data_IF_090346736061
#
_entry.id   IF_090346736061
#
_cell.length_a   1.000
_cell.length_b   1.000
_cell.length_c   1.000
_cell.angle_alpha   90.00
_cell.angle_beta   90.00
_cell.angle_gamma   90.00
#
_symmetry.space_group_name_H-M   'P 1'
#
loop_
_entity.id
_entity.type
_entity.pdbx_description
1 polymer ?
#
# COMPACT_ATOMS: atom_id res chain seq x y z
N UNK A 1 4.19 19.84 26.28
CA UNK A 1 4.82 19.38 27.62
C UNK A 1 4.21 18.00 27.40
N UNK A 2 4.98 17.00 27.75
CA UNK A 2 4.74 15.71 27.95
C UNK A 2 4.15 15.19 28.98
N UNK A 3 4.52 15.65 30.30
CA UNK A 3 4.07 15.60 31.55
C UNK A 3 2.87 15.93 32.03
N UNK A 4 1.53 15.72 31.12
CA UNK A 4 0.51 16.59 32.14
C UNK A 4 -1.00 15.00 32.56
N UNK A 5 0.66 13.93 32.52
CA UNK A 5 -0.58 12.64 33.35
C UNK A 5 -0.37 12.44 34.92
N UNK A 6 -0.81 12.02 35.63
CA UNK A 6 -1.08 11.70 36.59
C UNK A 6 -0.02 11.02 37.37
N UNK A 7 0.29 9.85 36.09
CA UNK A 7 0.76 8.71 36.19
C UNK A 7 1.72 8.24 35.71
N UNK A 8 3.30 7.44 36.00
CA UNK A 8 3.82 7.26 34.87
C UNK A 8 3.41 6.24 33.53
N UNK A 9 2.19 4.95 34.46
CA UNK A 9 1.74 4.97 33.37
C UNK A 9 0.83 5.10 32.18
N UNK A 10 -0.14 5.99 32.53
CA UNK A 10 -1.15 6.95 32.34
C UNK A 10 0.23 7.89 30.99
N UNK A 11 1.23 8.72 30.95
CA UNK A 11 2.40 8.70 30.46
C UNK A 11 2.56 8.11 28.97
N UNK A 12 3.29 6.85 29.77
CA UNK A 12 3.75 5.71 29.01
C UNK A 12 2.83 5.04 27.78
N UNK A 13 1.59 4.95 28.56
CA UNK A 13 0.24 4.63 27.83
C UNK A 13 0.35 5.75 26.32
N UNK A 14 0.15 7.15 26.78
CA UNK A 14 -0.13 8.17 25.76
C UNK A 14 1.06 7.95 24.96
N UNK A 15 2.61 7.84 25.70
CA UNK A 15 3.67 7.72 24.79
C UNK A 15 3.51 6.92 23.26
N UNK A 16 3.25 5.60 23.94
CA UNK A 16 2.77 4.48 22.58
C UNK A 16 1.63 4.53 22.03
N UNK A 17 0.55 5.07 22.61
CA UNK A 17 -0.58 5.31 21.53
C UNK A 17 -0.25 6.53 20.75
N UNK A 18 0.42 7.70 20.97
CA UNK A 18 0.62 8.92 20.15
C UNK A 18 1.72 8.07 19.44
N UNK A 19 2.84 7.18 19.95
CA UNK A 19 3.19 6.57 18.24
C UNK A 19 3.02 5.39 17.67
N UNK A 20 2.07 4.54 17.98
CA UNK A 20 1.29 4.07 17.53
C UNK A 20 0.27 4.81 16.40
N UNK A 21 -0.38 6.06 16.40
CA UNK A 21 -1.21 6.56 15.79
C UNK A 21 -0.02 7.30 14.18
N UNK A 22 0.91 7.75 15.54
CA UNK A 22 2.03 8.47 14.12
C UNK A 22 2.38 7.37 13.36
N UNK A 23 2.80 5.66 13.57
CA UNK A 23 2.63 4.88 12.57
C UNK A 23 1.89 4.54 11.97
N UNK A 24 0.62 4.34 12.14
CA UNK A 24 -0.57 4.26 11.19
C UNK A 24 -0.48 5.26 10.73
N UNK A 25 -0.57 5.98 11.13
CA UNK A 25 -0.68 7.62 10.05
C UNK A 25 0.57 7.21 8.73
N UNK A 26 1.59 7.37 9.35
CA UNK A 26 2.87 6.61 8.35
C UNK A 26 2.78 5.69 7.86
N UNK A 27 1.82 4.68 7.79
CA UNK A 27 1.81 3.51 7.17
C UNK A 27 0.78 3.95 6.24
N UNK A 28 -0.46 4.40 6.50
CA UNK A 28 -1.70 4.78 5.60
C UNK A 28 -1.38 6.07 4.54
N UNK A 29 -0.24 6.67 4.76
CA UNK A 29 0.28 7.32 3.91
C UNK A 29 1.56 6.34 2.86
N UNK A 30 2.19 5.92 3.40
CA UNK A 30 3.06 5.02 2.49
C UNK A 30 2.36 3.96 1.61
N UNK A 31 1.02 3.43 2.10
CA UNK A 31 -0.09 2.43 1.76
C UNK A 31 -0.31 3.16 0.27
N UNK A 32 -1.08 4.46 0.67
CA UNK A 32 -1.23 5.62 -0.78
C UNK A 32 -0.43 5.59 -1.58
N UNK A 33 0.78 5.68 -1.29
CA UNK A 33 1.78 6.16 -2.07
C UNK A 33 1.72 4.71 -3.44
N UNK A 34 2.33 4.47 -2.25
CA UNK A 34 2.63 2.57 -3.27
C UNK A 34 1.25 2.41 -3.98
N UNK A 35 0.64 2.12 -4.09
CA UNK A 35 -1.31 2.40 -4.79
C UNK A 35 -1.00 3.29 -5.73
N UNK A 36 -1.00 4.48 -5.82
CA UNK A 36 -0.96 5.84 -6.51
C UNK A 36 1.03 5.69 -7.43
N UNK A 37 1.54 5.28 -7.41
CA UNK A 37 2.55 5.17 -7.85
C UNK A 37 2.97 4.26 -9.15
N UNK A 38 2.29 4.59 -10.49
CA UNK A 38 2.06 4.32 -11.45
C UNK A 38 3.29 4.74 -12.15
N UNK A 39 3.79 3.54 -13.16
CA UNK A 39 4.87 3.90 -14.09
C UNK A 39 4.54 4.89 -15.33
N UNK A 40 5.66 6.24 -15.04
CA UNK A 40 5.63 7.06 -16.11
C UNK A 40 6.79 6.89 -17.30
N UNK A 41 6.57 7.33 -18.43
CA UNK A 41 7.91 7.06 -19.62
C UNK A 41 9.19 7.65 -19.47
N UNK A 42 9.31 8.66 -18.36
CA UNK A 42 10.06 9.97 -18.42
C UNK A 42 11.29 8.74 -17.86
N UNK A 43 11.22 7.28 -16.78
CA UNK A 43 11.85 7.46 -16.40
C UNK A 43 11.76 5.55 -17.36
N UNK A 44 13.20 4.81 -16.77
CA UNK A 44 13.59 3.41 -17.38
C UNK A 44 12.72 2.48 -16.05
N UNK A 45 12.02 1.30 -16.93
CA UNK A 45 11.42 0.40 -15.98
C UNK A 45 12.12 -0.46 -15.17
N UNK A 46 13.35 -0.67 -14.90
CA UNK A 46 14.11 -0.97 -13.71
C UNK A 46 14.75 0.09 -12.89
N UNK A 47 14.28 1.26 -13.15
CA UNK A 47 14.53 2.61 -12.17
C UNK A 47 13.25 2.23 -11.28
N UNK A 48 12.53 2.24 -11.83
CA UNK A 48 10.76 2.42 -11.54
C UNK A 48 10.31 1.06 -10.89
N UNK A 49 10.76 -0.04 -11.28
CA UNK A 49 10.94 -1.69 -10.59
C UNK A 49 11.42 -1.44 -8.91
N UNK A 50 12.65 -0.85 -9.33
CA UNK A 50 13.55 -0.64 -7.53
C UNK A 50 13.10 0.52 -6.83
N UNK A 51 11.45 1.41 -7.29
CA UNK A 51 11.53 2.08 -6.32
C UNK A 51 9.97 1.25 -5.97
N UNK A 52 9.20 0.78 -6.84
CA UNK A 52 8.32 -0.47 -5.92
C UNK A 52 8.46 -1.46 -5.11
N UNK A 53 10.15 -1.66 -5.06
CA UNK A 53 10.49 -2.63 -4.33
C UNK A 53 10.97 -2.00 -2.96
N UNK A 54 11.05 -1.17 -3.09
CA UNK A 54 11.27 0.15 -2.20
C UNK A 54 9.96 0.39 -1.22
N UNK A 55 9.24 0.60 -1.92
CA UNK A 55 8.25 0.95 -1.13
C UNK A 55 7.17 0.18 -0.73
N UNK A 56 7.35 -1.54 -0.93
CA UNK A 56 7.16 -2.42 -0.80
C UNK A 56 8.18 -3.56 0.45
N UNK A 57 9.24 -2.57 0.42
CA UNK A 57 10.17 -2.83 1.84
C UNK A 57 9.51 -1.83 3.19
N UNK A 58 9.12 -0.92 2.74
CA UNK A 58 8.55 0.32 3.82
C UNK A 58 7.36 -0.35 4.47
N UNK A 59 6.12 -0.87 3.37
CA UNK A 59 5.41 -1.91 3.98
C UNK A 59 5.79 -2.71 5.34
N UNK A 60 6.88 -3.75 4.60
CA UNK A 60 7.32 -4.53 5.81
C UNK A 60 7.29 -3.68 7.11
N UNK A 61 8.48 -2.63 7.40
CA UNK A 61 8.68 -1.84 8.21
C UNK A 61 7.59 -1.40 9.18
N UNK A 62 6.19 -1.34 8.80
CA UNK A 62 5.01 -1.47 8.90
C UNK A 62 4.11 -2.65 9.65
N UNK A 63 4.90 -3.63 9.29
CA UNK A 63 4.13 -5.17 9.73
C UNK A 63 3.06 -5.55 8.25
N UNK A 64 3.66 -4.88 7.75
CA UNK A 64 2.15 -5.20 6.65
C UNK A 64 2.59 -5.56 5.68
N UNK A 65 3.36 -6.66 5.07
CA UNK A 65 4.11 -7.44 4.22
C UNK A 65 3.02 -7.89 3.63
N UNK A 66 3.56 -7.26 2.20
CA UNK A 66 3.00 -7.57 0.75
C UNK A 66 3.87 -8.77 0.29
N UNK A 67 3.28 -10.05 0.11
CA UNK A 67 3.79 -11.24 -0.85
C UNK A 67 4.19 -10.91 -2.33
N UNK A 68 4.99 -11.84 -2.49
CA UNK A 68 5.89 -11.96 -3.92
C UNK A 68 4.68 -12.21 -4.71
N UNK A 69 3.27 -12.89 -4.43
CA UNK A 69 2.49 -13.38 -5.94
C UNK A 69 1.82 -11.68 -5.13
N UNK A 70 1.03 -10.86 -4.26
CA UNK A 70 0.33 -9.89 -3.82
C UNK A 70 1.14 -9.05 -5.12
N UNK A 71 2.27 -8.76 -4.63
CA UNK A 71 3.36 -7.64 -5.70
C UNK A 71 3.34 -7.34 -6.95
N UNK A 72 3.28 -9.07 -7.39
CA UNK A 72 3.17 -9.42 -8.74
C UNK A 72 1.93 -9.11 -9.44
N UNK A 73 1.01 -8.65 -8.83
CA UNK A 73 -0.16 -9.06 -8.98
C UNK A 73 -0.87 -7.11 -8.85
N UNK A 74 0.19 -6.32 -8.32
CA UNK A 74 -0.14 -5.15 -8.45
C UNK A 74 0.25 -4.44 -9.80
N UNK A 75 1.76 -5.37 -10.20
CA UNK A 75 2.32 -4.49 -11.23
C UNK A 75 1.42 -3.96 -12.46
N UNK A 76 1.14 -5.07 -13.20
CA UNK A 76 0.22 -4.54 -13.90
C UNK A 76 -0.91 -3.80 -14.03
N UNK A 77 -1.46 -3.05 -12.72
CA UNK A 77 -2.43 -2.17 -12.72
C UNK A 77 -1.35 -0.80 -12.85
N UNK A 78 -0.42 -0.80 -11.94
CA UNK A 78 0.55 0.60 -11.72
C UNK A 78 1.08 0.80 -13.84
N UNK A 79 1.09 -0.32 -14.54
CA UNK A 79 1.83 -0.05 -15.92
C UNK A 79 0.85 -0.13 -17.17
N UNK A 80 -0.56 -0.28 -16.37
CA UNK A 80 -1.89 -0.09 -17.17
C UNK A 80 -1.85 0.86 -17.95
N UNK A 81 -1.58 1.90 -17.89
CA UNK A 81 -1.67 3.36 -18.65
C UNK A 81 -0.78 3.30 -19.81
N UNK A 82 0.44 3.16 -19.93
CA UNK A 82 1.29 3.01 -20.71
C UNK A 82 1.63 1.94 -21.37
N UNK A 83 1.66 0.61 -20.87
CA UNK A 83 2.07 -0.62 -21.20
C UNK A 83 0.81 -0.91 -21.41
N UNK A 84 -0.50 -1.23 -21.64
CA UNK A 84 -1.78 -1.61 -21.95
C UNK A 84 -1.74 -2.86 -22.76
N UNK A 85 -0.94 -3.19 -23.90
CA UNK A 85 -1.07 -4.84 -24.28
C UNK A 85 -0.47 -5.74 -23.76
N UNK A 86 0.67 -5.21 -22.34
CA UNK A 86 1.17 -6.27 -21.55
C UNK A 86 -0.11 -6.58 -20.91
N UNK A 87 -0.52 -5.45 -20.42
CA UNK A 87 -1.77 -5.78 -19.40
C UNK A 87 -2.73 -6.37 -19.98
N UNK A 88 -3.36 -6.43 -21.44
CA UNK A 88 -4.09 -7.09 -22.11
C UNK A 88 -3.87 -8.80 -22.25
N UNK A 89 -2.41 -9.25 -22.29
CA UNK A 89 -2.18 -10.55 -22.29
C UNK A 89 -1.96 -11.08 -21.03
N UNK A 90 -2.13 -10.51 -20.00
CA UNK A 90 -2.15 -11.39 -18.45
C UNK A 90 -3.69 -11.10 -18.30
N UNK A 91 -4.56 -9.94 -18.98
CA UNK A 91 -5.92 -10.06 -18.50
C UNK A 91 -6.91 -11.53 -18.94
N UNK A 92 -6.10 -12.44 -20.02
CA UNK A 92 -7.33 -13.68 -20.09
C UNK A 92 -7.38 -14.28 -18.92
N UNK A 93 -6.49 -14.26 -18.03
CA UNK A 93 -7.12 -14.87 -16.66
C UNK A 93 -7.10 -13.83 -15.35
N UNK A 94 -6.81 -12.77 -15.72
CA UNK A 94 -6.83 -11.57 -14.16
C UNK A 94 -7.91 -10.90 -14.05
N UNK A 95 -9.01 -10.79 -15.28
CA UNK A 95 -10.38 -10.07 -15.27
C UNK A 95 -11.20 -10.71 -14.42
N UNK A 96 -11.44 -12.20 -13.82
CA UNK A 96 -12.36 -12.87 -12.70
C UNK A 96 -11.55 -12.37 -11.36
N UNK A 97 -10.45 -12.17 -10.90
CA UNK A 97 -10.11 -11.65 -9.54
C UNK A 97 -9.89 -10.37 -8.99
N UNK A 98 -9.77 -9.43 -9.93
CA UNK A 98 -9.81 -7.86 -9.78
C UNK A 98 -11.17 -7.33 -9.20
N UNK A 99 -12.07 -8.02 -10.44
CA UNK A 99 -13.58 -7.46 -9.67
C UNK A 99 -14.52 -8.16 -8.65
N UNK A 100 -13.66 -9.65 -8.49
CA UNK A 100 -14.16 -10.26 -6.95
C UNK A 100 -14.12 -9.10 -5.79
N UNK A 101 -12.40 -8.99 -6.02
CA UNK A 101 -11.86 -7.87 -4.53
C UNK A 101 -12.15 -6.38 -4.52
N UNK A 102 -12.64 -5.77 -5.91
CA UNK A 102 -13.65 -4.36 -5.88
C UNK A 102 -15.00 -4.86 -5.27
N UNK A 103 -15.69 -6.43 -5.59
CA UNK A 103 -17.11 -6.24 -5.45
C UNK A 103 -17.07 -6.15 -4.18
N UNK A 104 -16.07 -6.86 -3.09
CA UNK A 104 -15.68 -7.18 -1.91
C UNK A 104 -15.84 -5.96 -1.12
N UNK A 105 -15.16 -4.93 -1.95
CA UNK A 105 -14.63 -3.77 -1.28
C UNK A 105 -15.80 -2.77 -1.22
N UNK A 106 -16.46 -2.82 -2.34
CA UNK A 106 -18.14 -1.56 -2.49
C UNK A 106 -18.90 -2.50 -1.61
N UNK A 107 -18.79 -3.78 -1.25
CA UNK A 107 -20.35 -4.40 -0.43
C UNK A 107 -20.41 -3.80 0.73
N UNK A 108 -19.83 -2.62 1.18
CA UNK A 108 -19.74 -2.14 2.67
C UNK A 108 -22.20 -1.82 2.37
N UNK A 109 -22.47 -1.79 3.33
CA UNK A 109 -23.75 -1.40 3.49
C UNK A 109 -24.07 -0.44 3.82
N UNK A 110 -24.43 0.34 3.13
CA UNK A 110 -24.79 2.03 3.27
C UNK A 110 -25.94 1.64 4.12
N UNK A 111 -25.81 2.08 5.29
CA UNK A 111 -26.51 2.60 6.66
C UNK A 111 -26.41 3.81 7.19
#
# INVERSE_FOLDING_TARGET
MICQEDTAKAMWTRFVDKQTKREYSNYIFARAEFYSHVYSADKSMDQWLREMESMRRQMLHYGKRVTDKGFAATLPGHVAQTHRDVVRQFSKHYVVRVMEELTDLCQLPRR
#
